data_IF_032510657155
#
_entry.id   IF_032510657155
#
_cell.length_a   1.000
_cell.length_b   1.000
_cell.length_c   1.000
_cell.angle_alpha   90.00
_cell.angle_beta   90.00
_cell.angle_gamma   90.00
#
_symmetry.space_group_name_H-M   'P 1'
#
loop_
_entity.id
_entity.type
_entity.pdbx_description
1 polymer ?
#
# COMPACT_ATOMS: atom_id res chain seq x y z
N UNK A 1 15.06 -22.22 33.54
CA UNK A 1 15.19 -20.95 33.93
C UNK A 1 16.73 -20.58 33.12
N UNK A 2 16.33 -20.11 31.64
CA UNK A 2 17.80 -19.24 30.81
C UNK A 2 17.30 -17.50 30.89
N UNK A 3 17.96 -16.76 31.81
CA UNK A 3 17.78 -15.21 31.93
C UNK A 3 17.86 -14.63 30.09
N UNK A 4 16.87 -13.87 29.25
CA UNK A 4 17.19 -13.17 28.18
C UNK A 4 17.77 -12.35 28.84
N UNK A 5 18.63 -11.53 28.53
CA UNK A 5 19.88 -10.46 28.72
C UNK A 5 18.55 -9.47 27.24
N UNK A 6 17.98 -8.90 27.35
CA UNK A 6 18.07 -7.49 26.59
C UNK A 6 18.97 -6.35 26.25
N UNK A 7 20.01 -6.13 25.43
CA UNK A 7 21.10 -5.35 24.83
C UNK A 7 20.34 -4.29 24.37
N UNK A 8 20.38 -2.87 25.10
CA UNK A 8 19.55 -1.75 24.81
C UNK A 8 21.14 -1.09 23.99
N UNK A 9 20.83 -1.00 22.58
CA UNK A 9 21.97 0.25 21.42
C UNK A 9 21.35 1.45 21.79
N UNK A 10 22.18 1.89 22.65
CA UNK A 10 22.75 3.15 23.27
C UNK A 10 23.53 3.43 21.80
N UNK A 11 22.85 4.16 20.77
CA UNK A 11 24.07 5.30 19.90
C UNK A 11 24.67 6.79 20.76
N UNK A 12 25.47 7.13 20.70
CA UNK A 12 25.56 8.43 21.74
C UNK A 12 25.80 9.21 20.80
N UNK A 13 25.02 10.27 20.64
CA UNK A 13 24.94 11.80 19.86
C UNK A 13 26.20 12.36 20.38
N UNK A 14 26.91 12.75 20.00
CA UNK A 14 28.39 13.78 19.97
C UNK A 14 27.79 15.34 20.01
N UNK A 15 27.38 16.04 20.93
CA UNK A 15 27.30 17.42 20.59
C UNK A 15 28.71 17.76 20.91
N UNK A 16 29.21 18.89 19.30
CA UNK A 16 30.11 19.51 19.39
C UNK A 16 29.78 21.20 19.67
N UNK A 17 30.00 21.70 21.02
CA UNK A 17 29.84 23.07 21.46
C UNK A 17 30.84 24.00 20.42
N UNK A 18 30.17 24.81 19.90
CA UNK A 18 31.05 26.07 19.29
C UNK A 18 30.80 27.21 19.92
N UNK A 19 32.01 27.40 20.66
CA UNK A 19 31.85 28.82 21.51
C UNK A 19 32.23 29.78 20.14
N UNK A 20 31.25 31.03 20.08
CA UNK A 20 31.17 32.17 19.35
C UNK A 20 31.36 33.36 20.14
N UNK A 21 32.77 33.77 20.06
CA UNK A 21 33.00 34.92 20.74
C UNK A 21 32.46 35.75 19.91
N UNK A 22 32.01 36.93 20.68
CA UNK A 22 31.51 38.57 20.14
C UNK A 22 32.25 39.55 19.02
N UNK A 23 31.97 39.47 18.39
CA UNK A 23 32.28 40.61 17.15
C UNK A 23 31.75 41.77 16.99
N UNK A 24 31.97 42.81 16.98
CA UNK A 24 31.25 43.73 17.22
C UNK A 24 30.78 44.49 16.02
N UNK A 25 29.31 44.47 15.78
CA UNK A 25 28.36 45.35 14.89
C UNK A 25 28.92 46.92 15.01
N UNK A 26 29.34 47.46 13.97
CA UNK A 26 28.89 48.98 13.64
C UNK A 26 27.29 49.14 13.61
N UNK A 27 27.30 50.47 13.97
CA UNK A 27 26.06 51.40 14.09
C UNK A 27 24.82 51.83 12.81
N UNK A 28 23.82 51.06 12.51
CA UNK A 28 23.07 52.25 12.21
C UNK A 28 23.14 53.64 11.83
N UNK A 29 23.27 54.07 10.95
CA UNK A 29 22.89 55.51 10.58
C UNK A 29 21.37 55.89 10.58
N UNK A 30 21.41 57.22 11.33
CA UNK A 30 19.82 57.84 11.49
C UNK A 30 18.97 57.91 10.45
N UNK A 31 17.50 57.98 10.16
CA UNK A 31 16.75 58.11 9.23
C UNK A 31 16.71 59.86 8.90
N UNK A 32 16.85 59.85 7.77
CA UNK A 32 16.57 61.21 6.97
C UNK A 32 15.35 62.22 7.08
N UNK A 33 15.02 63.06 7.15
CA UNK A 33 13.44 63.98 7.39
C UNK A 33 12.72 63.48 6.23
N UNK A 34 11.36 63.33 7.27
CA UNK A 34 10.32 63.19 5.85
C UNK A 34 9.88 64.53 5.46
N UNK A 35 9.71 65.07 4.12
CA UNK A 35 9.30 66.14 3.64
C UNK A 35 7.76 66.30 3.47
N UNK A 36 6.87 67.29 3.68
CA UNK A 36 5.65 67.75 3.97
C UNK A 36 4.71 67.49 2.52
N UNK A 37 3.31 67.04 2.49
CA UNK A 37 2.65 66.73 1.45
C UNK A 37 2.36 67.68 0.59
N UNK A 38 2.96 67.73 -0.69
CA UNK A 38 2.44 68.76 -1.97
C UNK A 38 0.85 68.37 -2.51
N UNK A 39 -0.02 69.73 -2.50
CA UNK A 39 -1.20 69.53 -3.00
C UNK A 39 -1.70 69.61 -4.13
N UNK A 40 -1.84 68.40 -4.94
CA UNK A 40 -2.52 68.63 -6.75
C UNK A 40 -3.92 68.30 -6.56
N UNK A 41 -4.37 69.67 -5.93
CA UNK A 41 -6.12 69.52 -6.83
C UNK A 41 -6.02 69.66 -8.39
N UNK A 42 -6.87 68.91 -9.27
CA UNK A 42 -7.21 69.21 -9.92
C UNK A 42 -6.98 68.81 -11.60
N UNK A 43 -7.24 67.32 -12.10
CA UNK A 43 -7.13 67.62 -13.11
C UNK A 43 -8.68 66.53 -13.62
N UNK A 44 -9.69 66.53 -14.16
CA UNK A 44 -10.93 65.70 -14.92
C UNK A 44 -10.38 65.00 -15.50
N UNK A 45 -10.44 63.45 -15.34
CA UNK A 45 -10.01 62.30 -16.39
C UNK A 45 -11.68 62.07 -16.45
N UNK A 46 -12.36 61.47 -17.89
CA UNK A 46 -13.77 60.92 -17.99
C UNK A 46 -13.62 59.68 -17.13
N UNK A 47 -14.88 59.47 -16.87
CA UNK A 47 -14.74 58.11 -16.10
C UNK A 47 -14.81 56.92 -17.22
N UNK A 48 -13.89 56.10 -16.83
CA UNK A 48 -13.45 54.32 -17.77
C UNK A 48 -15.36 53.96 -17.65
N UNK A 49 -15.59 52.97 -17.92
CA UNK A 49 -16.59 52.60 -17.85
C UNK A 49 -16.45 51.12 -16.87
N UNK A 50 -17.27 50.92 -15.77
CA UNK A 50 -17.16 49.83 -15.08
C UNK A 50 -17.24 48.04 -15.31
N UNK A 51 -16.22 47.67 -15.03
CA UNK A 51 -15.99 46.41 -15.99
C UNK A 51 -16.88 45.25 -15.57
N UNK A 52 -17.43 44.53 -16.32
CA UNK A 52 -18.76 43.74 -16.14
C UNK A 52 -18.77 42.62 -15.12
N UNK A 53 -19.99 42.40 -14.30
CA UNK A 53 -19.43 41.28 -13.46
C UNK A 53 -18.88 40.09 -14.18
N UNK A 54 -17.28 39.72 -13.56
CA UNK A 54 -17.02 38.51 -14.24
C UNK A 54 -18.01 37.37 -13.48
N UNK A 55 -18.39 36.51 -14.05
CA UNK A 55 -19.16 35.63 -13.51
C UNK A 55 -17.70 34.59 -12.90
N UNK A 56 -17.54 34.86 -11.65
CA UNK A 56 -17.05 33.62 -11.01
C UNK A 56 -17.04 32.49 -11.10
N UNK A 57 -16.41 31.87 -12.36
CA UNK A 57 -16.22 30.20 -12.46
C UNK A 57 -16.34 29.78 -11.28
N UNK A 58 -17.52 29.32 -10.44
CA UNK A 58 -17.28 27.92 -9.84
C UNK A 58 -16.22 27.06 -9.74
N UNK A 59 -15.74 27.07 -9.46
CA UNK A 59 -14.26 25.63 -9.12
C UNK A 59 -15.11 24.71 -8.64
N UNK A 60 -15.76 23.71 -9.32
CA UNK A 60 -16.25 22.89 -8.53
C UNK A 60 -15.30 21.57 -8.18
N UNK A 61 -13.88 21.72 -8.56
CA UNK A 61 -12.62 20.80 -8.56
C UNK A 61 -12.51 20.47 -7.07
N UNK A 62 -13.26 21.25 -5.78
CA UNK A 62 -12.61 20.83 -4.41
C UNK A 62 -13.87 20.89 -3.14
N UNK A 63 -14.86 19.80 -4.04
CA UNK A 63 -15.39 19.08 -2.54
C UNK A 63 -14.78 18.62 -1.71
N UNK A 64 -14.26 19.28 -0.74
CA UNK A 64 -13.58 18.92 0.37
C UNK A 64 -13.82 16.94 0.53
N UNK A 65 -13.17 16.01 0.27
CA UNK A 65 -13.18 15.04 0.71
C UNK A 65 -12.59 14.16 1.85
N UNK A 66 -11.84 15.73 2.73
CA UNK A 66 -11.75 15.83 4.31
C UNK A 66 -12.73 15.91 4.67
N UNK A 67 -13.73 16.02 4.40
CA UNK A 67 -15.08 16.10 5.25
C UNK A 67 -16.00 14.90 5.24
N UNK A 68 -15.74 13.89 4.90
CA UNK A 68 -16.14 12.21 4.98
C UNK A 68 -16.71 12.49 6.53
N UNK A 69 -17.85 12.05 7.39
CA UNK A 69 -17.89 11.72 9.05
C UNK A 69 -17.01 10.47 8.54
N UNK A 70 -16.15 10.31 9.83
CA UNK A 70 -15.34 9.08 10.10
C UNK A 70 -14.29 8.78 9.67
N UNK A 71 -13.76 9.64 8.71
CA UNK A 71 -12.88 9.92 8.46
C UNK A 71 -11.71 10.67 8.98
N UNK A 72 -10.76 10.57 9.95
CA UNK A 72 -9.83 11.58 10.63
C UNK A 72 -8.94 12.02 9.73
N UNK A 73 -9.04 13.10 10.22
CA UNK A 73 -7.80 14.34 8.94
C UNK A 73 -6.33 14.21 8.69
N UNK A 74 -6.08 12.92 9.30
CA UNK A 74 -4.70 12.60 9.17
C UNK A 74 -4.43 11.04 8.63
N UNK A 75 -5.56 10.80 8.32
CA UNK A 75 -5.94 9.11 7.28
C UNK A 75 -6.81 8.97 6.26
N UNK A 76 -6.35 8.38 5.24
CA UNK A 76 -7.38 7.98 3.83
C UNK A 76 -7.36 6.41 4.19
N UNK A 77 -8.50 5.79 3.39
CA UNK A 77 -8.36 4.57 3.86
C UNK A 77 -7.60 4.27 2.58
N UNK A 78 -6.75 2.62 3.00
CA UNK A 78 -6.56 1.74 1.84
C UNK A 78 -7.16 0.70 1.75
N UNK A 79 -6.22 -0.62 1.47
CA UNK A 79 -7.16 -2.11 1.68
C UNK A 79 -7.89 -2.37 2.78
N UNK A 80 -9.05 -2.88 2.57
CA UNK A 80 -9.88 -3.34 3.64
C UNK A 80 -10.33 -2.35 4.21
N UNK A 81 -9.97 -2.59 5.35
CA UNK A 81 -9.61 -1.47 6.85
C UNK A 81 -8.56 -0.86 6.94
N UNK A 82 -7.73 -1.30 6.15
CA UNK A 82 -5.73 -0.31 6.71
C UNK A 82 -6.18 1.40 6.71
N UNK A 83 -5.46 1.77 6.97
CA UNK A 83 -5.25 3.42 7.05
C UNK A 83 -3.86 3.46 6.18
N UNK A 84 -3.86 4.85 5.64
CA UNK A 84 -2.54 5.34 4.74
C UNK A 84 -2.56 6.66 5.35
N UNK A 85 -1.48 7.56 4.83
CA UNK A 85 -1.12 8.88 5.49
C UNK A 85 -2.03 9.75 4.56
N UNK A 86 -2.77 10.77 4.88
CA UNK A 86 -3.83 11.36 4.49
C UNK A 86 -3.03 12.22 3.32
N UNK A 87 -1.73 12.55 3.36
CA UNK A 87 -1.08 13.44 2.41
C UNK A 87 -0.79 11.97 1.10
N UNK A 88 -1.31 10.73 0.84
CA UNK A 88 -1.12 9.98 0.03
C UNK A 88 -2.17 10.70 -1.38
N UNK A 89 -3.57 11.27 -0.17
CA UNK A 89 -4.50 11.33 -0.93
C UNK A 89 -5.42 10.43 -1.06
N UNK A 90 -6.85 10.87 -1.37
CA UNK A 90 -8.27 9.48 -0.99
C UNK A 90 -7.76 8.89 -2.49
N UNK A 91 -8.38 7.88 -2.53
CA UNK A 91 -7.98 6.63 -3.83
C UNK A 91 -9.18 7.77 -4.72
N UNK A 92 -8.74 8.15 -5.90
CA UNK A 92 -8.96 9.03 -6.82
C UNK A 92 -10.63 8.10 -7.56
N UNK A 93 -11.55 8.44 -8.15
CA UNK A 93 -12.78 7.54 -9.01
C UNK A 93 -13.36 8.51 -9.61
N UNK A 94 -14.08 7.79 -10.83
CA UNK A 94 -15.46 8.75 -11.47
C UNK A 94 -15.94 8.43 -9.83
N UNK A 95 -16.93 9.67 -9.89
CA UNK A 95 -17.79 9.88 -8.80
C UNK A 95 -18.91 10.54 -9.45
N UNK A 96 -20.05 9.93 -9.14
CA UNK A 96 -21.49 10.10 -8.98
C UNK A 96 -22.18 10.32 -8.31
N UNK A 97 -22.92 10.93 -8.03
CA UNK A 97 -24.34 11.20 -6.66
C UNK A 97 -25.68 11.13 -7.12
N UNK A 98 -26.38 9.91 -7.05
CA UNK A 98 -27.55 9.65 -7.26
C UNK A 98 -28.71 9.99 -6.78
N UNK A 99 -29.71 10.21 -6.86
CA UNK A 99 -31.06 11.19 -6.14
C UNK A 99 -31.69 10.75 -4.82
N UNK A 100 -31.11 9.43 -4.73
CA UNK A 100 -30.75 8.46 -2.52
C UNK A 100 -29.72 8.76 -2.36
N UNK A 101 -28.93 9.73 -2.42
CA UNK A 101 -28.04 10.17 -1.54
C UNK A 101 -26.96 8.97 -1.79
N UNK A 102 -26.93 8.05 -2.98
CA UNK A 102 -25.70 7.41 -2.91
C UNK A 102 -24.35 7.97 -3.22
N UNK A 103 -23.47 7.80 -2.76
CA UNK A 103 -22.58 8.35 -3.35
C UNK A 103 -21.81 6.95 -4.13
N UNK A 104 -21.49 6.89 -5.49
CA UNK A 104 -20.73 5.94 -6.42
C UNK A 104 -19.25 6.52 -6.53
N UNK A 105 -18.39 5.37 -6.51
CA UNK A 105 -16.98 5.25 -7.05
C UNK A 105 -16.61 4.53 -7.57
N UNK A 106 -16.05 4.85 -9.13
CA UNK A 106 -14.99 3.62 -9.91
C UNK A 106 -13.91 4.21 -9.98
N UNK A 107 -12.84 3.13 -10.13
CA UNK A 107 -11.65 3.21 -10.45
C UNK A 107 -11.01 1.92 -11.20
N UNK A 108 -9.80 1.96 -11.71
CA UNK A 108 -9.28 0.69 -12.20
C UNK A 108 -8.07 1.14 -13.09
N UNK A 109 -7.90 -0.24 -12.94
CA UNK A 109 -5.89 0.09 -13.41
C UNK A 109 -5.92 -1.97 -14.18
N UNK A 110 -5.10 -1.37 -15.31
CA UNK A 110 -4.85 -2.16 -16.31
C UNK A 110 -3.21 -2.22 -16.77
N UNK A 111 -2.76 -3.34 -16.34
CA UNK A 111 -1.27 -2.85 -16.29
C UNK A 111 -0.74 -4.24 -17.66
N UNK A 112 0.01 -3.64 -18.95
CA UNK A 112 0.38 -4.40 -19.61
C UNK A 112 1.95 -5.22 -19.26
N UNK A 113 2.24 -6.26 -18.73
CA UNK A 113 3.77 -6.14 -18.07
C UNK A 113 4.88 -7.34 -18.75
N UNK A 114 5.44 -7.09 -19.52
CA UNK A 114 7.11 -7.56 -19.82
C UNK A 114 7.74 -8.41 -18.99
N UNK A 115 7.97 -9.04 -18.18
CA UNK A 115 9.71 -9.45 -17.40
C UNK A 115 10.16 -10.44 -17.64
N UNK A 116 11.16 -10.17 -17.43
CA UNK A 116 12.56 -11.04 -17.83
C UNK A 116 13.20 -11.55 -16.56
N UNK A 117 12.94 -12.98 -15.89
CA UNK A 117 13.95 -13.23 -14.96
C UNK A 117 15.10 -14.12 -15.13
N UNK A 118 16.13 -13.46 -14.70
CA UNK A 118 17.43 -13.95 -15.23
C UNK A 118 18.04 -14.67 -14.36
N UNK A 119 18.72 -15.91 -14.62
CA UNK A 119 19.71 -17.12 -13.81
C UNK A 119 18.63 -18.33 -14.43
N UNK A 120 19.61 -19.47 -13.84
CA UNK A 120 19.11 -20.68 -14.99
C UNK A 120 17.36 -21.25 -14.67
N UNK A 121 17.19 -20.34 -13.11
CA UNK A 121 15.68 -21.12 -13.29
C UNK A 121 14.71 -19.55 -13.58
N UNK A 122 15.46 -18.55 -14.00
CA UNK A 122 14.79 -17.53 -14.83
C UNK A 122 13.79 -17.97 -16.03
N UNK A 123 12.46 -17.52 -16.32
CA UNK A 123 12.04 -17.27 -17.01
C UNK A 123 11.32 -16.01 -17.73
N UNK A 124 11.03 -15.92 -18.89
CA UNK A 124 10.17 -14.66 -19.32
C UNK A 124 8.25 -14.91 -19.52
N UNK A 125 8.04 -13.27 -19.45
CA UNK A 125 6.47 -13.69 -19.79
C UNK A 125 6.26 -12.11 -20.13
N UNK A 126 4.99 -12.00 -21.26
CA UNK A 126 4.13 -10.81 -21.28
C UNK A 126 2.91 -11.45 -20.62
N UNK A 127 2.17 -10.68 -19.61
CA UNK A 127 1.02 -10.30 -19.21
C UNK A 127 0.43 -9.30 -18.87
N UNK A 128 -1.15 -9.83 -18.35
CA UNK A 128 -1.81 -8.18 -18.02
C UNK A 128 -2.48 -8.72 -16.61
N UNK A 129 -2.46 -8.03 -16.20
CA UNK A 129 -2.99 -7.25 -14.58
C UNK A 129 -4.08 -6.18 -14.45
N UNK A 130 -4.79 -6.34 -14.31
CA UNK A 130 -6.05 -5.99 -13.91
C UNK A 130 -6.85 -5.96 -12.29
N UNK A 131 -6.91 -4.39 -12.37
CA UNK A 131 -8.26 -4.18 -11.21
C UNK A 131 -9.44 -3.61 -11.19
N UNK A 132 -10.57 -3.59 -11.10
CA UNK A 132 -11.60 -2.73 -10.75
C UNK A 132 -12.54 -2.86 -9.90
N UNK A 133 -12.81 -1.47 -9.41
CA UNK A 133 -12.93 -1.50 -8.33
C UNK A 133 -14.27 -0.22 -8.48
N UNK A 134 -15.79 -0.69 -7.86
CA UNK A 134 -16.72 0.18 -7.54
C UNK A 134 -16.93 0.22 -6.03
N UNK A 135 -17.39 0.99 -5.50
CA UNK A 135 -17.84 1.25 -4.39
C UNK A 135 -19.64 1.67 -4.11
N UNK A 136 -20.38 2.00 -3.17
CA UNK A 136 -21.30 2.79 -3.15
C UNK A 136 -21.42 3.01 -1.78
N UNK A 137 -21.56 4.27 -1.01
CA UNK A 137 -21.88 5.08 0.18
C UNK A 137 -22.96 5.87 0.27
N UNK A 138 -23.43 5.94 1.41
CA UNK A 138 -24.48 6.64 2.02
C UNK A 138 -24.51 7.23 3.62
N UNK A 139 -24.94 7.94 4.07
CA UNK A 139 -25.54 8.21 5.40
C UNK A 139 -26.86 7.55 5.35
N UNK A 140 -26.75 7.11 6.38
CA UNK A 140 -28.36 6.47 6.72
C UNK A 140 -28.53 6.89 7.78
N UNK A 141 -27.92 7.62 8.84
CA UNK A 141 -28.41 9.09 9.58
C UNK A 141 -27.36 10.00 9.53
N UNK A 142 -27.45 11.08 10.30
CA UNK A 142 -26.49 11.95 10.47
C UNK A 142 -25.16 11.32 11.40
N UNK A 143 -25.55 10.30 12.21
CA UNK A 143 -23.76 10.04 12.84
C UNK A 143 -23.90 8.27 12.47
N UNK A 144 -24.21 8.33 10.98
CA UNK A 144 -24.33 6.83 10.58
C UNK A 144 -23.78 6.89 8.62
N UNK A 145 -23.33 6.09 8.49
CA UNK A 145 -23.22 5.73 7.26
C UNK A 145 -22.59 4.39 6.96
N UNK A 146 -23.50 3.88 5.79
CA UNK A 146 -22.87 2.39 5.05
C UNK A 146 -22.10 2.81 3.63
N UNK A 147 -21.28 1.52 3.16
CA UNK A 147 -20.35 1.24 2.12
C UNK A 147 -20.50 0.16 1.76
N UNK A 148 -21.03 -0.09 0.38
CA UNK A 148 -20.80 -1.42 -0.12
C UNK A 148 -19.45 -0.86 -1.03
N UNK A 149 -18.36 -2.27 -1.47
CA UNK A 149 -17.14 -2.16 -2.29
C UNK A 149 -17.56 -3.84 -3.28
N UNK A 150 -17.34 -3.78 -4.19
CA UNK A 150 -16.59 -4.70 -4.88
C UNK A 150 -15.55 -4.49 -5.81
N UNK A 151 -14.57 -5.59 -5.69
CA UNK A 151 -13.23 -5.34 -6.20
C UNK A 151 -12.96 -6.88 -7.31
N UNK A 152 -12.64 -6.48 -8.47
CA UNK A 152 -12.39 -7.44 -9.64
C UNK A 152 -11.48 -7.38 -10.04
N UNK A 153 -10.69 -8.60 -10.54
CA UNK A 153 -9.51 -8.84 -11.33
C UNK A 153 -9.88 -9.80 -12.44
N UNK A 154 -9.60 -10.02 -13.59
CA UNK A 154 -9.59 -10.63 -14.84
C UNK A 154 -7.89 -11.50 -14.96
N UNK A 155 -7.38 -11.27 -13.93
CA UNK A 155 -5.90 -12.16 -13.70
C UNK A 155 -6.00 -13.68 -13.51
N UNK A 156 -7.57 -14.24 -13.69
CA UNK A 156 -7.42 -15.59 -13.65
C UNK A 156 -7.28 -15.99 -15.17
N UNK A 157 -7.32 -15.16 -16.19
CA UNK A 157 -7.67 -15.77 -17.13
C UNK A 157 -5.42 -15.21 -18.00
N UNK A 158 -4.84 -15.66 -17.08
CA UNK A 158 -3.30 -15.58 -17.35
C UNK A 158 -3.21 -17.26 -17.47
N UNK A 159 -3.73 -17.94 -16.28
CA UNK A 159 -3.59 -19.56 -16.01
C UNK A 159 -2.77 -19.43 -14.45
N UNK A 160 -3.49 -20.75 -13.81
CA UNK A 160 -2.86 -20.97 -12.62
C UNK A 160 -1.25 -21.09 -12.18
N UNK A 161 -0.74 -20.76 -13.62
CA UNK A 161 0.97 -20.58 -12.90
C UNK A 161 1.41 -19.63 -12.36
N UNK A 162 0.37 -18.09 -12.92
CA UNK A 162 1.07 -16.74 -12.59
C UNK A 162 1.82 -16.72 -13.77
N UNK A 163 2.63 -15.09 -12.92
CA UNK A 163 4.04 -14.72 -14.10
C UNK A 163 5.02 -15.21 -13.26
N UNK A 164 6.40 -15.26 -14.07
CA UNK A 164 7.63 -15.31 -12.93
C UNK A 164 7.92 -14.47 -12.36
N UNK A 165 8.73 -14.38 -11.14
CA UNK A 165 9.09 -13.50 -10.09
C UNK A 165 9.90 -14.20 -9.03
N UNK A 166 11.18 -14.40 -9.42
CA UNK A 166 12.33 -15.01 -9.02
C UNK A 166 12.24 -15.03 -7.47
N UNK A 167 12.14 -15.93 -6.91
CA UNK A 167 13.00 -15.85 -5.34
C UNK A 167 10.41 -16.18 -4.45
N UNK A 168 9.93 -16.14 -5.15
CA UNK A 168 8.74 -15.84 -4.82
C UNK A 168 7.96 -17.59 -4.48
N UNK A 169 7.50 -17.40 -3.36
CA UNK A 169 6.24 -18.66 -3.07
C UNK A 169 5.60 -18.82 -2.17
N UNK A 170 4.95 -19.84 -1.67
CA UNK A 170 3.83 -19.83 -1.14
C UNK A 170 2.25 -20.32 -0.82
N UNK A 171 2.56 -20.56 -2.68
CA UNK A 171 1.23 -20.91 -3.43
C UNK A 171 1.54 -22.38 -4.43
N UNK A 172 0.16 -23.04 -4.67
CA UNK A 172 0.54 -23.81 -5.55
C UNK A 172 -0.26 -23.74 -6.61
N UNK A 173 0.36 -24.41 -7.63
CA UNK A 173 -0.78 -24.48 -8.89
C UNK A 173 -0.49 -26.20 -9.55
N UNK A 174 -1.85 -26.55 -9.89
CA UNK A 174 -1.90 -27.86 -10.72
C UNK A 174 -1.53 -28.88 -9.61
N UNK A 175 -1.95 -28.63 -8.28
CA UNK A 175 -1.41 -29.65 -7.01
C UNK A 175 0.09 -29.30 -6.80
N UNK A 176 0.88 -28.34 -7.10
CA UNK A 176 2.46 -28.70 -7.07
C UNK A 176 2.75 -27.45 -6.32
N UNK A 177 3.90 -27.27 -5.61
CA UNK A 177 4.22 -26.08 -4.86
C UNK A 177 4.72 -24.79 -6.27
N UNK A 178 4.64 -24.12 -6.42
CA UNK A 178 4.50 -22.54 -7.40
C UNK A 178 6.03 -21.97 -6.38
N UNK A 179 7.14 -21.72 -7.29
CA UNK A 179 8.31 -21.38 -6.76
C UNK A 179 9.02 -20.61 -8.22
N UNK A 180 9.58 -19.82 -8.17
CA UNK A 180 9.93 -18.21 -8.84
C UNK A 180 8.81 -17.96 -9.96
N UNK A 181 7.51 -18.12 -9.08
CA UNK A 181 6.34 -17.84 -9.68
C UNK A 181 5.55 -17.56 -8.60
N UNK A 182 4.46 -16.23 -9.37
CA UNK A 182 3.86 -15.78 -8.23
C UNK A 182 2.69 -15.65 -8.87
N UNK A 183 1.39 -16.03 -8.10
CA UNK A 183 0.08 -16.79 -8.63
C UNK A 183 -0.90 -15.70 -9.07
N UNK A 184 -2.03 -15.72 -9.69
CA UNK A 184 -2.87 -14.65 -10.26
C UNK A 184 -4.03 -14.35 -9.31
N UNK A 185 -4.09 -13.12 -8.69
CA UNK A 185 -5.45 -12.83 -7.88
C UNK A 185 -6.71 -13.30 -8.50
N UNK A 186 -7.58 -13.73 -7.49
CA UNK A 186 -8.84 -14.03 -7.84
C UNK A 186 -10.01 -12.86 -8.62
N UNK A 187 -10.54 -13.82 -8.96
CA UNK A 187 -11.75 -12.57 -9.88
C UNK A 187 -12.37 -11.85 -9.35
N UNK A 188 -12.72 -12.30 -7.90
CA UNK A 188 -13.61 -11.66 -6.57
C UNK A 188 -12.50 -11.57 -5.53
N UNK A 189 -11.82 -9.73 -5.78
CA UNK A 189 -10.57 -10.16 -4.38
C UNK A 189 -11.15 -8.93 -3.71
N UNK A 190 -12.43 -7.95 -3.95
CA UNK A 190 -13.31 -7.62 -2.70
C UNK A 190 -14.98 -8.10 -2.92
N UNK A 191 -15.68 -8.28 -1.51
CA UNK A 191 -17.13 -7.84 -1.67
C UNK A 191 -17.22 -8.47 -0.27
N UNK A 192 -17.37 -6.92 -0.07
CA UNK A 192 -17.51 -6.27 1.20
C UNK A 192 -18.78 -5.03 1.76
N UNK A 193 -19.10 -5.66 2.95
CA UNK A 193 -19.82 -3.80 3.68
C UNK A 193 -19.02 -3.17 4.74
N UNK A 194 -19.56 -2.43 4.95
CA UNK A 194 -18.92 -1.35 6.13
C UNK A 194 -19.82 -0.50 6.62
N UNK A 195 -19.99 -0.57 7.91
CA UNK A 195 -20.75 0.23 8.34
C UNK A 195 -20.04 0.94 10.05
N UNK A 196 -20.16 2.76 9.68
CA UNK A 196 -19.89 3.52 10.83
C UNK A 196 -20.46 4.13 11.11
N UNK A 197 -20.70 4.39 12.56
CA UNK A 197 -21.43 4.94 13.81
C UNK A 197 -20.02 5.93 14.43
N UNK A 198 -20.49 7.17 14.22
CA UNK A 198 -19.98 8.52 15.40
C UNK A 198 -20.97 8.01 16.80
N UNK A 199 -19.53 8.18 17.47
CA UNK A 199 -20.56 8.02 18.89
C UNK A 199 -20.19 8.99 19.88
N UNK A 200 -19.03 9.87 19.58
CA UNK A 200 -18.30 11.15 20.06
C UNK A 200 -18.07 12.32 18.73
N UNK A 201 -17.53 13.48 19.59
CA UNK A 201 -16.95 14.13 18.41
C UNK A 201 -15.27 13.62 18.36
N UNK A 202 -15.11 13.41 16.44
CA UNK A 202 -14.01 12.45 16.05
C UNK A 202 -13.78 11.36 17.01
N UNK A 203 -14.73 10.58 16.91
CA UNK A 203 -14.78 9.03 17.42
C UNK A 203 -16.06 8.09 16.75
N UNK A 204 -15.37 6.85 16.45
CA UNK A 204 -16.41 6.32 15.85
C UNK A 204 -16.26 4.68 15.77
N UNK A 205 -16.95 4.34 15.59
CA UNK A 205 -17.23 2.61 16.06
C UNK A 205 -17.67 2.27 14.14
N UNK A 206 -16.90 1.45 13.69
CA UNK A 206 -17.06 0.26 13.06
C UNK A 206 -17.33 -1.07 12.75
N UNK A 207 -18.12 -1.73 12.23
CA UNK A 207 -17.98 -2.83 10.94
C UNK A 207 -17.69 -3.12 9.87
N UNK A 208 -16.57 -3.67 9.43
CA UNK A 208 -16.38 -4.32 8.31
C UNK A 208 -16.28 -5.42 7.81
N UNK A 209 -16.87 -5.98 6.71
CA UNK A 209 -16.54 -7.55 6.12
C UNK A 209 -17.45 -7.82 5.18
N UNK A 210 -17.10 -9.34 5.06
CA UNK A 210 -17.77 -10.27 3.68
C UNK A 210 -17.32 -11.55 3.23
N UNK A 211 -18.28 -11.96 2.06
CA UNK A 211 -17.70 -13.00 1.77
C UNK A 211 -16.46 -13.09 1.09
N UNK A 212 -15.73 -12.01 0.58
CA UNK A 212 -14.57 -11.92 0.23
C UNK A 212 -13.81 -10.77 0.83
N UNK A 213 -12.95 -10.36 1.93
CA UNK A 213 -12.59 -9.12 2.19
C UNK A 213 -11.15 -9.09 3.13
N UNK A 214 -10.44 -8.30 3.79
CA UNK A 214 -9.46 -8.62 4.07
C UNK A 214 -9.65 -8.29 5.61
N UNK A 215 -9.09 -8.95 6.17
CA UNK A 215 -8.86 -8.57 7.63
C UNK A 215 -8.02 -7.78 8.29
N UNK A 216 -8.34 -7.51 9.30
CA UNK A 216 -6.80 -6.81 10.19
C UNK A 216 -5.93 -7.51 10.55
N UNK A 217 -4.96 -7.63 9.33
CA UNK A 217 -3.53 -8.46 9.17
C UNK A 217 -2.77 -8.03 8.48
N UNK A 218 -1.25 -6.89 8.75
CA UNK A 218 -0.58 -6.53 7.86
C UNK A 218 -1.24 -4.85 7.73
N UNK A 219 0.03 -4.28 6.79
CA UNK A 219 -0.12 -3.09 6.20
C UNK A 219 -1.34 -3.28 4.79
N UNK A 220 -1.80 -2.69 4.54
CA UNK A 220 -2.58 -1.75 3.27
C UNK A 220 -1.80 -2.81 2.03
N UNK A 221 -2.33 -3.41 1.57
CA UNK A 221 -2.01 -4.95 -0.34
C UNK A 221 -1.20 -3.77 -0.49
N UNK A 222 -0.27 -4.29 -1.18
CA UNK A 222 1.08 -3.37 -1.94
C UNK A 222 0.22 -2.86 -3.26
N UNK A 223 -1.11 -3.33 -4.00
CA UNK A 223 -1.46 -2.57 -5.12
C UNK A 223 -2.40 -1.32 -4.84
N UNK A 224 -2.50 -1.13 -3.26
CA UNK A 224 -3.23 -0.11 -2.64
C UNK A 224 -2.12 1.12 -2.22
N UNK A 225 -0.84 0.84 -1.96
CA UNK A 225 -0.18 1.73 -1.80
C UNK A 225 0.61 2.79 -2.59
N UNK A 226 0.43 4.02 -2.89
CA UNK A 226 1.04 4.87 -3.49
C UNK A 226 2.89 4.62 -3.41
N UNK A 227 3.36 3.86 -2.46
CA UNK A 227 4.64 3.83 -2.51
C UNK A 227 5.12 2.36 -3.62
N UNK A 228 4.28 1.55 -3.76
CA UNK A 228 4.03 0.81 -4.56
C UNK A 228 3.76 0.95 -6.31
N UNK A 229 3.48 2.22 -6.38
CA UNK A 229 2.65 2.67 -7.40
C UNK A 229 2.47 1.85 -8.66
N UNK A 230 4.33 1.74 -9.05
CA UNK A 230 4.72 1.64 -10.46
C UNK A 230 5.67 0.68 -10.40
N UNK A 231 5.64 -0.45 -9.47
CA UNK A 231 6.08 -2.03 -9.01
C UNK A 231 5.08 -3.05 -9.30
N UNK A 232 4.82 -3.41 -10.77
CA UNK A 232 3.94 -4.61 -11.32
C UNK A 232 4.06 -5.70 -10.98
N UNK A 233 5.09 -6.23 -10.31
CA UNK A 233 4.85 -7.24 -9.67
C UNK A 233 5.04 -7.15 -8.38
N UNK A 234 4.50 -8.07 -7.22
CA UNK A 234 4.10 -8.74 -6.10
C UNK A 234 5.59 -8.44 -5.16
N UNK A 235 5.48 -8.18 -4.48
CA UNK A 235 6.46 -8.29 -2.89
C UNK A 235 7.66 -9.71 -3.23
N UNK A 236 8.33 -10.53 -3.25
CA UNK A 236 8.50 -11.88 -2.96
C UNK A 236 8.40 -11.96 -1.13
N UNK A 237 8.34 -11.35 -1.02
CA UNK A 237 7.62 -11.45 0.55
C UNK A 237 6.04 -11.23 0.91
N UNK A 238 5.69 -10.89 -0.60
CA UNK A 238 3.91 -10.92 -0.31
C UNK A 238 3.46 -11.84 0.39
N UNK A 239 3.90 -13.24 1.24
CA UNK A 239 2.91 -14.37 2.34
C UNK A 239 3.66 -13.63 3.56
N UNK A 240 4.28 -13.01 3.97
CA UNK A 240 4.90 -12.33 5.09
C UNK A 240 4.01 -11.38 4.80
N UNK A 241 3.23 -10.53 4.71
CA UNK A 241 2.24 -9.33 4.65
C UNK A 241 1.36 -8.96 4.47
N UNK A 242 0.92 -9.44 3.00
CA UNK A 242 -0.67 -8.80 2.44
C UNK A 242 -1.28 -10.37 1.38
N UNK A 243 -0.82 -11.86 2.02
CA UNK A 243 -1.10 -12.50 1.66
C UNK A 243 -2.81 -12.41 1.88
N UNK A 244 -3.09 -12.24 3.05
CA UNK A 244 -4.59 -11.96 3.46
C UNK A 244 -5.61 -10.95 3.10
N UNK A 245 -4.63 -10.15 1.95
CA UNK A 245 -5.86 -9.20 1.27
C UNK A 245 -6.71 -9.62 0.55
N UNK A 246 -7.25 -11.34 0.31
CA UNK A 246 -8.02 -11.41 -0.56
C UNK A 246 -8.37 -12.84 0.32
N UNK A 247 -8.82 -12.49 1.39
CA UNK A 247 -10.28 -13.61 2.32
C UNK A 247 -11.18 -13.95 1.95
N UNK A 248 -11.38 -15.18 2.18
CA UNK A 248 -13.31 -15.96 2.16
C UNK A 248 -13.58 -15.84 3.31
N UNK A 249 -14.62 -14.46 3.67
CA UNK A 249 -15.40 -14.80 4.64
C UNK A 249 -14.31 -13.98 6.18
N UNK A 250 -14.76 -12.60 6.37
CA UNK A 250 -14.36 -11.78 7.21
C UNK A 250 -15.31 -10.92 7.73
N UNK A 251 -15.22 -11.27 9.39
CA UNK A 251 -15.67 -9.94 10.06
C UNK A 251 -14.88 -9.34 10.54
N UNK A 252 -14.80 -7.84 10.70
CA UNK A 252 -13.99 -6.98 11.46
C UNK A 252 -14.61 -5.93 12.29
N UNK A 253 -14.83 -5.76 13.37
CA UNK A 253 -14.89 -4.74 14.33
C UNK A 253 -14.04 -3.77 14.96
N UNK A 254 -14.11 -2.68 14.57
CA UNK A 254 -13.49 -1.35 15.29
C UNK A 254 -13.95 -0.30 15.74
N UNK A 255 -12.45 0.58 16.74
CA UNK A 255 -13.29 1.91 17.34
C UNK A 255 -11.67 2.92 16.58
N UNK A 256 -11.88 3.85 15.92
CA UNK A 256 -11.42 4.98 15.40
C UNK A 256 -11.33 6.30 16.13
N UNK A 257 -10.44 6.76 16.36
CA UNK A 257 -10.44 8.23 16.53
C UNK A 257 -9.63 8.94 15.73
N UNK A 258 -9.41 10.53 15.86
CA UNK A 258 -8.38 11.38 15.02
C UNK A 258 -7.13 10.84 14.71
N UNK A 259 -6.95 10.12 15.82
CA UNK A 259 -4.79 9.51 15.81
C UNK A 259 -4.81 8.07 15.66
N UNK A 260 -5.90 6.97 16.24
CA UNK A 260 -5.69 5.92 16.74
C UNK A 260 -6.81 5.02 15.69
N UNK A 261 -7.03 3.92 15.24
CA UNK A 261 -7.23 2.81 15.05
C UNK A 261 -7.21 1.51 15.49
N UNK A 262 -8.20 0.60 15.95
CA UNK A 262 -8.30 -0.34 16.93
C UNK A 262 -8.94 -0.97 16.47
N UNK A 263 -8.74 -2.58 15.99
CA UNK A 263 -9.33 -3.32 15.58
C UNK A 263 -9.18 -4.85 15.76
N UNK A 264 -10.15 -5.85 15.40
CA UNK A 264 -10.13 -7.42 15.44
C UNK A 264 -10.85 -7.90 14.41
N UNK A 265 -10.71 -8.98 13.65
CA UNK A 265 -11.20 -9.58 12.85
C UNK A 265 -11.04 -10.97 13.15
N UNK A 266 -12.06 -12.15 12.54
CA UNK A 266 -12.22 -13.55 12.50
C UNK A 266 -12.76 -13.39 10.94
N UNK A 267 -11.79 -14.02 10.33
CA UNK A 267 -11.75 -14.70 9.35
C UNK A 267 -11.05 -16.25 8.42
N UNK A 268 -11.73 -16.84 7.47
CA UNK A 268 -10.84 -18.29 7.16
C UNK A 268 -9.43 -17.78 7.06
N UNK A 269 -8.67 -18.97 7.61
CA UNK A 269 -6.90 -18.27 7.57
C UNK A 269 -6.33 -19.18 6.39
N UNK A 270 -6.98 -20.06 5.39
CA UNK A 270 -6.29 -20.71 5.06
C UNK A 270 -6.83 -19.61 3.38
N UNK A 271 -5.46 -19.81 2.88
CA UNK A 271 -5.52 -18.69 1.27
C UNK A 271 -6.58 -19.18 0.17
N UNK A 272 -6.41 -18.52 -0.38
CA UNK A 272 -7.59 -19.15 -1.49
C UNK A 272 -7.03 -20.11 -2.63
N UNK A 273 -8.43 -20.99 -2.89
CA UNK A 273 -7.57 -22.18 -3.59
C UNK A 273 -6.79 -22.10 -4.96
N UNK A 274 -6.70 -22.58 -5.71
CA UNK A 274 -6.39 -22.52 -7.57
C UNK A 274 -7.36 -22.56 -8.00
N UNK A 275 -9.20 -22.52 -7.60
CA UNK A 275 -9.70 -22.55 -8.87
C UNK A 275 -10.16 -20.61 -8.92
N UNK A 276 -9.53 -20.08 -9.16
CA UNK A 276 -9.21 -18.99 -9.17
C UNK A 276 -10.67 -17.61 -9.99
N UNK A 277 -12.03 -18.36 -10.63
CA UNK A 277 -13.04 -17.84 -10.77
C UNK A 277 -14.10 -17.48 -9.66
N UNK A 278 -14.08 -18.73 -9.12
CA UNK A 278 -14.93 -18.69 -7.53
C UNK A 278 -14.87 -18.00 -6.13
N UNK A 279 -16.07 -18.56 -5.34
CA UNK A 279 -15.85 -17.92 -4.07
C UNK A 279 -15.40 -19.06 -2.88
N UNK A 280 -14.30 -19.28 -2.21
CA UNK A 280 -14.29 -20.71 -1.70
C UNK A 280 -15.49 -20.20 -0.51
N UNK A 281 -15.72 -21.46 -0.05
CA UNK A 281 -16.46 -21.56 1.20
C UNK A 281 -15.99 -20.31 2.32
N UNK A 282 -16.66 -19.41 2.94
CA UNK A 282 -16.41 -18.95 4.16
C UNK A 282 -16.20 -19.48 5.14
N UNK A 283 -15.42 -19.25 6.17
CA UNK A 283 -14.87 -19.67 7.27
C UNK A 283 -14.49 -18.26 8.17
N UNK A 284 -14.92 -18.71 9.88
CA UNK A 284 -14.41 -18.02 10.61
C UNK A 284 -13.10 -18.80 11.75
N UNK A 285 -12.14 -19.19 11.33
CA UNK A 285 -11.51 -19.95 11.69
C UNK A 285 -10.15 -19.62 12.44
N UNK A 286 -9.98 -18.52 12.21
CA UNK A 286 -8.50 -17.69 12.40
C UNK A 286 -8.81 -16.37 12.95
N UNK A 287 -8.13 -15.63 13.63
CA UNK A 287 -8.25 -14.49 14.11
C UNK A 287 -7.01 -13.36 14.50
N UNK A 288 -7.78 -12.21 13.97
CA UNK A 288 -6.33 -10.92 14.07
C UNK A 288 -6.69 -9.84 14.64
N UNK A 289 -5.63 -9.02 15.17
CA UNK A 289 -6.00 -7.89 15.89
C UNK A 289 -4.68 -6.77 15.15
N UNK A 290 -5.46 -5.40 14.66
CA UNK A 290 -4.08 -4.01 14.08
C UNK A 290 -4.90 -3.12 14.94
N UNK A 291 -4.02 -2.08 15.57
CA UNK A 291 -3.76 -1.39 16.48
C UNK A 291 -2.76 0.35 15.35
N UNK A 292 -3.47 1.11 14.57
CA UNK A 292 -2.81 1.96 13.66
C UNK A 292 -2.75 3.55 14.15
N UNK A 293 -1.52 4.04 14.21
CA UNK A 293 -1.61 5.34 14.57
C UNK A 293 -1.03 6.14 13.39
N UNK A 294 -1.68 7.66 13.81
CA UNK A 294 -1.91 8.76 12.47
C UNK A 294 -1.72 10.11 13.12
N UNK A 295 -0.60 10.13 13.37
CA UNK A 295 -0.46 11.35 14.13
C UNK A 295 -0.11 12.09 13.67
N UNK A 296 -0.64 12.33 12.37
CA UNK A 296 0.23 13.81 11.16
C UNK A 296 -0.84 12.73 9.70
N UNK A 297 -1.05 14.11 9.15
CA UNK A 297 -1.41 14.01 7.89
C UNK A 297 -0.47 12.82 6.62
N UNK A 298 1.25 13.29 7.15
CA UNK A 298 2.45 12.36 6.83
C UNK A 298 2.64 11.17 7.02
N UNK A 299 1.86 11.16 8.09
CA UNK A 299 2.45 9.67 8.76
C UNK A 299 1.18 8.33 9.39
N UNK A 300 1.64 7.19 9.02
CA UNK A 300 0.97 6.09 9.41
C UNK A 300 1.82 5.13 9.85
N UNK A 301 1.64 4.51 10.91
CA UNK A 301 2.34 3.14 11.73
C UNK A 301 0.84 2.28 12.04
N UNK A 302 1.15 0.97 11.81
CA UNK A 302 0.53 0.36 12.53
C UNK A 302 1.63 -1.12 12.90
N UNK A 303 0.88 -1.82 14.05
CA UNK A 303 1.24 -3.43 14.25
C UNK A 303 -0.31 -3.91 14.27
N UNK A 304 0.31 -5.47 13.81
CA UNK A 304 -0.58 -6.58 13.97
C UNK A 304 -0.33 -7.44 14.41
N UNK A 305 -0.91 -8.69 14.74
CA UNK A 305 -0.70 -10.07 14.85
C UNK A 305 -2.08 -10.54 15.27
N UNK A 306 -1.78 -11.93 14.49
CA UNK A 306 -3.40 -12.67 14.27
C UNK A 306 -2.42 -14.16 14.24
N UNK A 307 -3.68 -15.27 14.43
CA UNK A 307 -3.49 -16.47 13.92
C UNK A 307 -4.03 -17.36 12.77
N UNK A 308 -3.58 -17.79 12.06
CA UNK A 308 -4.27 -18.67 10.86
C UNK A 308 -4.13 -19.70 11.13
N UNK A 309 -4.99 -20.46 10.76
CA UNK A 309 -5.06 -21.72 10.71
C UNK A 309 -5.01 -22.18 9.46
N UNK A 310 -3.82 -23.62 9.10
CA UNK A 310 -3.30 -23.83 8.09
C UNK A 310 -3.28 -23.20 6.85
N UNK A 311 -2.91 -21.86 6.82
CA UNK A 311 -2.68 -20.96 5.72
C UNK A 311 -2.53 -21.70 4.29
N UNK A 312 -0.78 -22.26 4.30
CA UNK A 312 -0.64 -22.83 3.17
C UNK A 312 -1.27 -24.40 2.94
N UNK A 313 -1.24 -24.31 1.77
CA UNK A 313 -1.95 -26.05 1.32
C UNK A 313 -0.23 -26.88 1.44
N UNK A 314 1.06 -26.00 1.20
CA UNK A 314 2.07 -27.07 1.53
C UNK A 314 2.33 -27.57 3.03
N UNK A 315 1.64 -26.77 3.89
CA UNK A 315 1.82 -27.05 5.36
C UNK A 315 0.66 -27.78 5.90
N UNK A 316 0.17 -28.60 5.65
CA UNK A 316 -1.10 -29.15 6.24
C UNK A 316 -0.38 -29.81 7.51
N UNK A 317 -1.60 -28.83 8.40
CA UNK A 317 -1.54 -29.28 9.61
C UNK A 317 -0.66 -28.23 10.44
N UNK A 318 -0.39 -26.89 10.03
CA UNK A 318 0.49 -26.19 10.80
C UNK A 318 -0.44 -24.85 10.49
N UNK A 319 -0.41 -24.64 11.47
CA UNK A 319 -0.84 -23.09 11.79
C UNK A 319 -0.15 -22.15 11.78
N UNK A 320 -0.11 -20.74 11.70
CA UNK A 320 0.37 -19.48 11.64
C UNK A 320 0.29 -18.56 12.65
N UNK A 321 1.30 -18.14 13.32
CA UNK A 321 1.03 -16.77 14.13
C UNK A 321 2.09 -15.70 13.31
N UNK A 322 1.28 -14.93 12.81
CA UNK A 322 1.67 -13.53 12.09
C UNK A 322 1.73 -11.84 12.71
N UNK A 323 3.22 -11.73 12.77
CA UNK A 323 2.88 -10.02 13.27
C UNK A 323 3.56 -9.60 12.60
N UNK A 324 3.05 -8.22 12.36
CA UNK A 324 3.74 -7.22 11.45
C UNK A 324 3.68 -5.81 11.99
N UNK A 325 4.46 -5.10 11.50
CA UNK A 325 5.07 -3.59 11.84
C UNK A 325 5.22 -2.90 10.57
N UNK A 326 4.24 -1.56 10.37
CA UNK A 326 4.96 -1.08 9.25
C UNK A 326 4.65 0.69 9.49
N UNK A 327 5.64 1.27 8.91
CA UNK A 327 5.30 3.05 9.19
C UNK A 327 5.58 3.39 7.70
N UNK A 328 4.78 4.24 7.39
CA UNK A 328 4.45 4.89 5.91
C UNK A 328 4.65 6.06 5.88
N UNK A 329 5.06 6.97 4.90
CA UNK A 329 5.40 8.65 4.94
C UNK A 329 4.64 8.95 3.65
N UNK A 330 4.32 9.98 3.37
CA UNK A 330 4.11 10.67 2.46
C UNK A 330 4.00 11.90 2.62
N UNK A 331 4.62 12.99 1.37
CA UNK A 331 5.08 14.65 1.44
C UNK A 331 5.48 14.67 0.36
N UNK A 332 4.69 15.87 -0.54
CA UNK A 332 4.89 16.73 -1.54
C UNK A 332 5.25 15.08 -2.56
N UNK A 333 4.65 14.48 -3.17
CA UNK A 333 5.40 13.67 -4.33
C UNK A 333 6.03 12.35 -3.87
N UNK A 334 6.64 12.00 -2.61
CA UNK A 334 7.54 11.10 -2.21
C UNK A 334 6.09 10.26 -1.20
N UNK A 335 6.04 9.12 -1.45
CA UNK A 335 5.51 7.90 -0.88
C UNK A 335 6.32 6.51 -0.35
N UNK A 336 6.72 6.58 0.95
CA UNK A 336 7.27 5.43 1.07
C UNK A 336 6.99 4.74 2.07
N UNK A 337 7.43 3.27 2.35
CA UNK A 337 6.79 2.47 3.10
C UNK A 337 7.85 1.45 3.79
N UNK A 338 7.82 1.15 5.21
CA UNK A 338 9.22 0.10 6.02
C UNK A 338 8.14 -0.52 6.31
N UNK A 339 8.07 -1.92 5.98
CA UNK A 339 7.47 -3.06 6.41
C UNK A 339 8.34 -3.78 7.28
N UNK A 340 7.96 -4.87 8.46
CA UNK A 340 8.67 -6.51 9.17
C UNK A 340 7.54 -6.93 9.38
N UNK A 341 7.71 -8.46 8.84
CA UNK A 341 7.17 -9.22 9.64
C UNK A 341 8.12 -10.14 10.09
N UNK A 342 7.04 -10.93 11.18
CA UNK A 342 7.78 -12.41 11.46
C UNK A 342 6.10 -13.55 11.48
N UNK A 343 6.62 -14.67 10.38
CA UNK A 343 5.67 -15.61 10.12
C UNK A 343 6.14 -16.90 11.41
N UNK A 344 5.28 -17.30 11.87
CA UNK A 344 5.92 -18.15 13.62
C UNK A 344 5.32 -19.56 12.57
N UNK A 345 5.64 -20.76 11.73
CA UNK A 345 4.97 -21.80 12.05
C UNK A 345 4.48 -22.64 12.89
N UNK A 346 3.99 -23.11 13.72
CA UNK A 346 2.86 -23.74 14.51
C UNK A 346 2.68 -25.25 14.36
N UNK A 347 3.82 -26.26 14.40
CA UNK A 347 5.05 -26.53 14.90
C UNK A 347 5.84 -25.56 13.61
N UNK A 348 6.75 -25.53 14.10
CA UNK A 348 8.12 -24.45 13.12
C UNK A 348 8.71 -23.63 13.47
N UNK A 349 9.79 -23.22 12.49
CA UNK A 349 10.20 -22.38 12.30
C UNK A 349 9.82 -20.61 12.61
N UNK A 350 10.48 -19.59 13.03
CA UNK A 350 9.88 -18.38 12.51
C UNK A 350 10.90 -17.70 11.14
N UNK A 351 9.80 -17.34 10.13
CA UNK A 351 10.36 -16.43 9.18
C UNK A 351 10.11 -15.48 8.45
N UNK A 352 11.17 -14.09 8.90
CA UNK A 352 11.04 -12.84 8.39
C UNK A 352 11.18 -12.41 7.65
N UNK A 353 10.42 -11.25 7.29
CA UNK A 353 10.97 -10.49 6.45
C UNK A 353 10.98 -8.63 6.53
N UNK A 354 11.71 -8.27 5.73
CA UNK A 354 11.79 -6.69 5.59
C UNK A 354 11.17 -5.87 4.04
N UNK A 355 10.83 -5.11 4.16
CA UNK A 355 10.39 -4.45 3.19
C UNK A 355 10.44 -3.07 3.11
N UNK A 356 11.16 -2.15 1.91
CA UNK A 356 11.17 -0.49 1.89
C UNK A 356 10.78 -0.52 0.72
N UNK A 357 9.50 0.09 0.33
CA UNK A 357 9.74 0.41 -1.08
C UNK A 357 9.24 2.10 -1.05
N UNK A 358 9.54 2.54 -1.85
CA UNK A 358 9.10 4.46 -2.54
C UNK A 358 8.70 4.46 -3.50
N UNK A 359 8.30 5.57 -4.34
CA UNK A 359 7.79 6.56 -5.15
C UNK A 359 7.96 7.51 -4.64
N UNK A 360 8.15 8.39 -5.77
CA UNK A 360 8.91 9.66 -6.29
C UNK A 360 8.28 10.09 -7.13
N UNK A 361 7.36 10.87 -7.27
CA UNK A 361 7.00 12.07 -8.49
C UNK A 361 7.38 13.32 -8.40
N UNK A 362 8.86 13.18 -9.28
CA UNK A 362 9.71 14.53 -9.49
C UNK A 362 8.78 15.28 -10.11
N UNK A 363 8.16 15.14 -11.23
CA UNK A 363 6.99 16.26 -11.62
C UNK A 363 5.22 15.46 -12.12
N UNK A 364 5.26 16.28 -12.66
CA UNK A 364 3.43 15.93 -13.20
C UNK A 364 3.85 14.37 -14.67
N UNK A 365 4.96 14.53 -14.53
CA UNK A 365 5.31 13.62 -15.88
C UNK A 365 6.63 12.45 -15.66
N UNK A 366 7.08 12.62 -14.66
CA UNK A 366 7.91 11.93 -14.31
C UNK A 366 7.98 11.15 -12.63
N UNK A 367 8.60 9.84 -12.51
CA UNK A 367 8.42 9.08 -11.06
C UNK A 367 9.70 8.04 -11.17
N UNK A 368 10.30 8.20 -10.29
CA UNK A 368 11.69 7.29 -9.57
C UNK A 368 10.46 6.53 -8.79
N UNK A 369 10.85 5.28 -8.60
CA UNK A 369 10.32 4.37 -7.53
C UNK A 369 11.57 3.46 -7.50
N UNK A 370 11.05 2.17 -6.32
CA UNK A 370 11.93 1.13 -5.51
C UNK A 370 11.57 0.74 -4.28
N UNK A 371 12.11 -0.71 -4.57
CA UNK A 371 11.60 -1.50 -3.65
C UNK A 371 13.52 -2.05 -3.08
N UNK A 372 13.29 -2.77 -1.96
CA UNK A 372 13.95 -3.26 -1.12
C UNK A 372 13.67 -4.62 -0.33
N UNK A 373 13.34 -5.61 -0.51
CA UNK A 373 13.34 -6.99 0.51
C UNK A 373 14.41 -7.92 0.82
N UNK A 374 14.13 -8.12 2.08
CA UNK A 374 15.10 -9.36 2.54
C UNK A 374 14.09 -9.75 3.25
N UNK A 375 14.14 -11.03 2.60
CA UNK A 375 13.24 -12.66 3.01
C UNK A 375 14.11 -13.77 3.63
N UNK A 376 13.37 -14.19 4.34
CA UNK A 376 14.10 -15.76 5.42
C UNK A 376 12.70 -16.81 4.39
N UNK A 377 13.39 -17.55 3.63
CA UNK A 377 12.81 -18.67 2.73
C UNK A 377 13.48 -20.12 2.95
N UNK A 378 12.31 -21.05 2.73
CA UNK A 378 12.71 -22.03 3.09
C UNK A 378 11.85 -22.96 2.22
N UNK A 379 10.96 -22.60 1.00
CA UNK A 379 10.26 -23.31 0.38
C UNK A 379 10.64 -23.20 -0.76
N UNK A 380 12.30 -22.70 -1.51
CA UNK A 380 12.92 -22.62 -2.74
C UNK A 380 13.17 -23.99 -3.13
N UNK A 381 13.23 -25.31 -2.04
CA UNK A 381 13.41 -26.71 -3.36
C UNK A 381 12.49 -27.57 -2.71
N UNK A 382 11.02 -27.46 -3.14
CA UNK A 382 9.99 -28.34 -2.90
C UNK A 382 10.25 -29.54 -2.73
N UNK A 383 11.20 -30.35 -3.95
CA UNK A 383 11.02 -31.85 -3.57
C UNK A 383 11.74 -32.18 -2.39
N UNK A 384 11.48 -33.17 -1.53
CA UNK A 384 12.23 -34.08 -1.10
C UNK A 384 13.56 -34.81 -1.17
N UNK A 385 13.94 -35.09 -2.33
CA UNK A 385 14.91 -35.65 -2.43
C UNK A 385 15.82 -34.96 -2.59
N UNK A 386 15.95 -32.97 -2.89
CA UNK A 386 16.68 -32.20 -2.91
C UNK A 386 17.68 -31.91 -1.77
N UNK A 387 19.14 -32.35 -1.43
CA UNK A 387 19.44 -31.78 -0.56
C UNK A 387 19.48 -29.99 0.23
N UNK A 388 18.77 -29.47 -0.79
CA UNK A 388 18.37 -27.90 0.08
C UNK A 388 17.14 -27.85 0.40
N UNK A 389 16.37 -29.03 0.24
CA UNK A 389 14.59 -28.99 0.96
C UNK A 389 14.93 -28.55 2.48
N UNK A 390 13.83 -27.84 2.57
CA UNK A 390 13.30 -26.97 3.77
C UNK A 390 14.84 -26.27 4.81
N UNK A 391 15.87 -26.01 3.18
CA UNK A 391 16.59 -24.87 3.80
C UNK A 391 16.20 -23.81 4.13
N UNK A 392 16.46 -23.24 5.17
CA UNK A 392 16.62 -21.43 5.66
C UNK A 392 17.46 -21.05 4.85
N UNK A 393 16.85 -20.36 3.34
CA UNK A 393 17.53 -18.90 2.83
C UNK A 393 17.16 -17.81 2.95
N UNK A 394 18.35 -16.98 3.21
CA UNK A 394 17.88 -14.73 3.12
C UNK A 394 18.15 -14.79 1.88
N UNK A 395 17.33 -14.24 1.23
CA UNK A 395 17.27 -13.42 -0.02
C UNK A 395 17.04 -12.09 -0.07
N UNK A 396 17.85 -11.10 -0.54
CA UNK A 396 17.93 -9.82 -0.71
C UNK A 396 17.66 -9.55 -2.48
N UNK A 397 16.17 -8.77 -2.43
CA UNK A 397 15.90 -8.28 -3.90
C UNK A 397 16.52 -6.34 -3.63
N UNK A 398 17.14 -6.47 -4.68
CA UNK A 398 16.87 -4.73 -4.38
C UNK A 398 16.30 -4.52 -5.92
N UNK A 399 15.31 -3.33 -6.46
CA UNK A 399 14.87 -2.75 -7.30
C UNK A 399 14.70 -1.26 -7.17
N UNK A 400 15.10 -1.18 -9.24
CA UNK A 400 14.59 0.37 -9.12
C UNK A 400 14.39 0.73 -10.53
N UNK A 401 13.51 1.50 -10.49
CA UNK A 401 12.79 1.41 -11.90
C UNK A 401 12.51 3.21 -11.86
N UNK A 402 12.05 3.33 -13.40
CA UNK A 402 11.21 4.68 -13.52
C UNK A 402 9.87 4.91 -14.54
N UNK A 403 9.04 5.74 -14.21
CA UNK A 403 7.87 5.43 -15.22
C UNK A 403 8.04 7.15 -15.79
N UNK A 404 7.42 7.10 -17.15
CA UNK A 404 6.81 8.78 -17.66
C UNK A 404 5.15 8.39 -17.89
N UNK A 405 4.93 9.35 -16.95
CA UNK A 405 3.44 9.38 -16.67
C UNK A 405 3.06 10.38 -17.64
N UNK A 406 1.69 9.95 -19.05
CA UNK A 406 1.35 10.96 -19.55
C UNK A 406 -0.66 10.84 -18.89
N UNK A 407 -0.95 11.99 -18.41
CA UNK A 407 -1.79 12.38 -17.69
C UNK A 407 -3.15 12.45 -19.25
N UNK A 408 -3.68 11.91 -19.19
CA UNK A 408 -5.30 11.31 -20.15
C UNK A 408 -6.47 12.44 -19.46
N UNK A 409 -6.64 13.54 -19.55
CA UNK A 409 -7.50 14.39 -19.00
C UNK A 409 -7.08 14.48 -17.73
N UNK A 410 -8.49 14.74 -17.16
CA UNK A 410 -8.68 14.45 -15.26
C UNK A 410 -8.78 13.63 -14.92
N UNK A 411 -9.33 12.50 -15.34
CA UNK A 411 -9.58 10.82 -14.60
C UNK A 411 -8.61 9.71 -15.06
N UNK A 412 -7.73 9.67 -16.17
CA UNK A 412 -7.06 8.74 -16.33
C UNK A 412 -5.86 9.38 -16.17
N UNK A 413 -4.58 8.17 -16.40
CA UNK A 413 -3.55 8.24 -16.66
C UNK A 413 -3.08 7.30 -17.31
N UNK A 414 -2.23 7.14 -18.26
CA UNK A 414 -1.16 6.02 -19.03
C UNK A 414 0.51 6.10 -18.13
N UNK A 415 0.70 5.16 -17.97
CA UNK A 415 2.17 5.44 -17.36
C UNK A 415 3.20 4.71 -17.99
N UNK A 416 4.28 4.93 -18.23
CA UNK A 416 5.70 3.55 -19.13
C UNK A 416 6.60 3.62 -18.63
N UNK A 417 6.79 2.63 -18.01
CA UNK A 417 8.11 2.46 -17.34
C UNK A 417 8.62 1.01 -17.34
N UNK A 418 9.83 0.98 -16.82
CA UNK A 418 10.54 -0.48 -16.13
C UNK A 418 11.14 -0.10 -14.80
N UNK A 419 11.86 -1.37 -14.69
CA UNK A 419 12.75 -1.53 -13.69
C UNK A 419 14.14 -2.59 -13.90
N UNK A 420 14.77 -2.59 -13.25
CA UNK A 420 15.78 -3.36 -12.95
C UNK A 420 15.92 -4.18 -11.47
N UNK A 421 15.87 -5.40 -11.53
CA UNK A 421 16.47 -6.19 -10.12
C UNK A 421 17.52 -6.91 -9.56
N UNK A 422 18.02 -6.54 -8.63
CA UNK A 422 19.20 -7.62 -8.57
C UNK A 422 19.16 -8.43 -7.15
N UNK A 423 19.69 -9.18 -7.04
CA UNK A 423 19.56 -10.44 -5.60
C UNK A 423 20.92 -10.44 -5.33
N UNK A 424 20.68 -9.97 -3.80
CA UNK A 424 21.81 -10.95 -2.74
C UNK A 424 21.41 -12.64 -2.11
N UNK A 425 22.04 -13.41 -1.89
CA UNK A 425 21.66 -14.78 -2.02
C UNK A 425 23.08 -15.49 -1.34
N UNK A 426 23.17 -16.45 -0.60
CA UNK A 426 23.69 -17.63 -0.27
C UNK A 426 24.52 -18.08 -1.42
N UNK A 427 25.92 -18.42 -1.61
CA UNK A 427 26.31 -19.25 -2.63
C UNK A 427 25.92 -20.78 -3.00
N UNK A 428 25.30 -21.15 -1.56
CA UNK A 428 24.74 -22.51 -1.53
C UNK A 428 23.52 -22.26 -3.25
N UNK A 429 23.02 -21.32 -3.34
CA UNK A 429 22.11 -20.55 -4.52
C UNK A 429 22.48 -20.91 -5.89
N UNK A 430 24.13 -20.90 -6.07
CA UNK A 430 24.19 -20.27 -7.30
C UNK A 430 24.32 -21.57 -8.34
N UNK A 431 24.09 -22.81 -8.14
CA UNK A 431 23.74 -23.84 -9.40
C UNK A 431 22.47 -23.81 -9.54
N UNK A 432 21.62 -23.53 -8.87
CA UNK A 432 19.83 -22.90 -9.54
C UNK A 432 19.66 -21.65 -9.67
N UNK A 433 20.33 -20.51 -9.41
CA UNK A 433 20.32 -19.42 -9.89
C UNK A 433 21.26 -18.37 -10.27
N UNK A 434 22.14 -19.13 -10.74
CA UNK A 434 23.40 -18.28 -11.11
C UNK A 434 23.95 -17.71 -9.99
N UNK A 435 25.15 -16.94 -10.62
CA UNK A 435 26.03 -16.38 -9.21
C UNK A 435 25.27 -14.91 -8.64
N UNK A 436 25.01 -14.02 -10.25
CA UNK A 436 24.80 -12.57 -9.72
C UNK A 436 23.39 -12.87 -10.90
N UNK A 437 22.19 -13.31 -10.73
CA UNK A 437 20.48 -12.88 -11.39
C UNK A 437 20.58 -11.56 -11.32
N UNK A 438 20.28 -10.93 -12.55
CA UNK A 438 19.30 -9.77 -12.75
C UNK A 438 17.68 -9.94 -13.21
N UNK A 439 17.00 -9.43 -13.18
CA UNK A 439 15.91 -9.59 -13.59
C UNK A 439 15.48 -7.92 -14.03
N UNK A 440 15.07 -7.71 -15.26
CA UNK A 440 14.00 -6.77 -15.89
C UNK A 440 12.56 -6.85 -16.05
N UNK A 441 11.96 -5.42 -16.07
CA UNK A 441 10.57 -5.41 -16.11
C UNK A 441 10.09 -4.23 -16.55
N UNK A 442 9.25 -4.50 -18.12
CA UNK A 442 9.28 -3.31 -18.73
C UNK A 442 6.71 -2.99 -18.39
N UNK A 443 6.56 -2.20 -18.58
CA UNK A 443 5.11 -2.10 -18.05
C UNK A 443 4.38 -0.67 -19.27
N UNK A 444 3.37 -0.90 -19.36
CA UNK A 444 2.38 0.35 -19.71
C UNK A 444 1.25 0.05 -19.08
N UNK A 445 1.15 1.47 -17.89
CA UNK A 445 0.06 1.26 -17.15
C UNK A 445 -0.86 2.23 -17.12
N UNK A 446 -2.21 1.78 -17.54
CA UNK A 446 -3.69 2.45 -17.79
C UNK A 446 -4.36 2.58 -16.30
N UNK A 447 -4.30 3.94 -15.70
CA UNK A 447 -5.26 3.97 -14.88
C UNK A 447 -6.03 5.18 -14.70
N UNK A 448 -7.59 4.46 -14.08
CA UNK A 448 -8.79 5.08 -14.45
C UNK A 448 -8.99 5.67 -13.21
N UNK A 449 -9.23 6.58 -13.04
CA UNK A 449 -10.19 8.06 -11.78
C UNK A 449 -8.35 8.11 -10.43
N UNK A 450 -7.29 8.77 -11.25
CA UNK A 450 -6.06 8.39 -10.51
C UNK A 450 -5.97 10.08 -10.64
#
# INVERSE_FOLDING_TARGET
MRRLLFATLLFPVAAAAQDHSMHDMPAQPAPAPQEAPVDHSMHDMPAQPAPAPQEAAMDHSMHDMAAMPGMGANAVGGSGSALLPAAEGAMRGFHATTTGNWMLMAHGVLTGVYTDQGGPRGDDMAVVQSMAMLSASRPIAEYARIEFRAMLSLEPAMGRRGYPNLFATGETANGRPLVDRQHPHDLFMELSARADVDIAPGTSLFLYGGPVAEPALGPSAFMHRRSARYLPLSPIGHHWFDSTHITYGVVTAGAKTDAFQFEGSAFKGREPDEARWNIDTPRLDSWSVRATWTPSPHWTAQISHGRLKEPEVQHPGEDEARTTASLHYARGGLSAMLGFSAKNRLPGDTLTAWVGEANWDLSRHHSLFGRIENVANDELFPDHADPLHDRLFRITRFEAGYAHRIPLGKAAELALGGSLAAYAKPAALDAAYGKAPISGTLFARLALGQ
#
